data_IF_796328676036
#
_entry.id   IF_796328676036
#
_cell.length_a   1.000
_cell.length_b   1.000
_cell.length_c   1.000
_cell.angle_alpha   90.00
_cell.angle_beta   90.00
_cell.angle_gamma   90.00
#
_symmetry.space_group_name_H-M   'P 1'
#
loop_
_entity.id
_entity.type
_entity.pdbx_description
1 polymer ?
#
# COMPACT_ATOMS: atom_id res chain seq x y z
N UNK A 1 12.78 -40.70 -13.67
CA UNK A 1 11.79 -40.02 -14.04
C UNK A 1 10.91 -38.59 -12.90
N UNK A 2 11.93 -37.62 -12.39
CA UNK A 2 11.78 -36.49 -11.69
C UNK A 2 12.11 -35.21 -12.60
N UNK A 3 11.22 -34.35 -13.27
CA UNK A 3 11.40 -32.73 -13.86
C UNK A 3 10.51 -32.33 -14.57
N UNK A 4 9.19 -33.09 -14.85
CA UNK A 4 8.25 -32.80 -16.03
C UNK A 4 7.34 -31.81 -15.57
N UNK A 5 6.98 -31.83 -13.88
CA UNK A 5 6.32 -30.90 -13.33
C UNK A 5 6.65 -29.69 -12.81
N UNK A 6 7.94 -28.91 -12.77
CA UNK A 6 8.53 -27.93 -12.53
C UNK A 6 8.42 -26.67 -14.01
N UNK A 7 8.38 -27.62 -14.83
CA UNK A 7 8.69 -26.95 -16.35
C UNK A 7 6.95 -26.86 -16.36
N UNK A 8 6.12 -27.19 -16.21
CA UNK A 8 4.66 -26.43 -16.73
C UNK A 8 4.63 -24.80 -15.74
N UNK A 9 5.14 -24.77 -14.60
CA UNK A 9 4.40 -23.73 -13.58
C UNK A 9 5.30 -22.55 -14.39
N UNK A 10 6.60 -22.66 -14.31
CA UNK A 10 7.11 -21.91 -15.77
C UNK A 10 6.26 -20.74 -16.92
N UNK A 11 5.57 -22.11 -17.59
CA UNK A 11 5.25 -21.76 -18.14
C UNK A 11 4.07 -21.09 -19.00
N UNK A 12 3.07 -20.84 -17.58
CA UNK A 12 2.16 -20.63 -17.37
C UNK A 12 2.49 -18.96 -16.87
N UNK A 13 3.57 -18.62 -16.37
CA UNK A 13 4.34 -17.04 -16.07
C UNK A 13 4.70 -16.53 -16.95
N UNK A 14 5.11 -17.28 -17.89
CA UNK A 14 6.00 -16.28 -19.20
C UNK A 14 4.78 -16.69 -20.37
N UNK A 15 3.76 -17.23 -20.75
CA UNK A 15 3.14 -17.03 -21.05
C UNK A 15 1.41 -15.79 -21.65
N UNK A 16 1.56 -14.96 -20.67
CA UNK A 16 1.30 -13.26 -20.18
C UNK A 16 2.05 -12.59 -20.47
N UNK A 17 3.14 -12.46 -21.28
CA UNK A 17 4.37 -11.45 -21.78
C UNK A 17 4.24 -11.67 -23.42
N UNK A 18 3.17 -12.25 -23.78
CA UNK A 18 3.52 -12.45 -25.42
C UNK A 18 2.17 -12.18 -26.29
N UNK A 19 1.18 -11.31 -25.84
CA UNK A 19 0.37 -10.46 -27.04
C UNK A 19 0.88 -9.23 -27.49
N UNK A 20 1.39 -9.47 -28.24
CA UNK A 20 1.95 -7.89 -29.20
C UNK A 20 0.99 -7.58 -30.05
N UNK A 21 0.47 -7.07 -28.72
CA UNK A 21 -1.03 -5.61 -29.23
C UNK A 21 -0.30 -4.67 -30.26
N UNK A 22 0.21 -4.28 -31.36
CA UNK A 22 0.72 -3.59 -32.11
C UNK A 22 0.04 -2.27 -31.59
N UNK A 23 -1.07 -2.28 -30.87
CA UNK A 23 -2.01 -1.09 -30.30
C UNK A 23 -0.60 0.22 -29.57
N UNK A 24 0.56 -0.80 -29.25
CA UNK A 24 1.20 0.19 -28.29
C UNK A 24 2.24 1.19 -29.10
N UNK A 25 2.03 1.25 -30.16
CA UNK A 25 2.72 2.09 -31.35
C UNK A 25 2.10 3.08 -31.60
N UNK A 26 0.81 2.86 -31.35
CA UNK A 26 -0.20 4.39 -31.32
C UNK A 26 -0.29 5.11 -29.65
N UNK A 27 -0.08 4.39 -28.80
CA UNK A 27 0.01 5.32 -27.56
C UNK A 27 1.13 5.84 -26.70
N UNK A 28 2.65 5.82 -27.67
CA UNK A 28 3.95 6.48 -27.92
C UNK A 28 3.66 7.98 -28.07
N UNK A 29 2.52 8.30 -29.06
CA UNK A 29 2.11 9.77 -29.77
C UNK A 29 0.98 9.88 -29.46
N UNK A 30 0.35 10.11 -27.89
CA UNK A 30 0.01 11.18 -27.18
C UNK A 30 0.02 11.73 -25.94
N UNK A 31 1.61 12.43 -25.54
CA UNK A 31 1.58 12.95 -24.91
C UNK A 31 1.18 14.16 -25.40
N UNK A 32 -0.53 14.94 -25.15
CA UNK A 32 -1.00 16.35 -25.09
C UNK A 32 -0.03 16.57 -24.07
N UNK A 33 0.63 18.04 -24.25
CA UNK A 33 1.31 18.43 -23.19
C UNK A 33 0.33 18.68 -21.87
N UNK A 34 0.10 18.26 -21.03
CA UNK A 34 -0.79 18.78 -20.27
C UNK A 34 0.29 20.23 -19.28
N UNK A 35 -0.48 20.82 -19.46
CA UNK A 35 -0.56 22.11 -18.89
C UNK A 35 0.15 22.34 -17.44
N UNK A 36 1.03 23.09 -17.59
CA UNK A 36 1.53 23.00 -15.60
C UNK A 36 0.19 23.21 -14.76
N UNK A 37 -0.74 23.58 -15.67
CA UNK A 37 -1.57 23.87 -13.94
C UNK A 37 -2.67 23.14 -14.22
N UNK A 38 -2.54 22.19 -14.98
CA UNK A 38 -3.31 20.46 -15.03
C UNK A 38 -2.41 19.57 -13.84
N UNK A 39 -1.06 19.57 -14.03
CA UNK A 39 -0.12 19.44 -13.11
C UNK A 39 -0.57 19.59 -11.46
N UNK A 40 -0.68 20.75 -11.62
CA UNK A 40 -0.41 20.94 -10.09
C UNK A 40 -1.63 20.96 -9.89
N UNK A 41 -3.00 21.25 -10.36
CA UNK A 41 -3.84 20.88 -9.95
C UNK A 41 -4.48 19.39 -9.43
N UNK A 42 -3.82 18.23 -10.14
CA UNK A 42 -3.94 16.92 -10.28
C UNK A 42 -3.17 16.67 -8.59
N UNK A 43 -2.12 17.11 -8.48
CA UNK A 43 -1.15 17.05 -7.37
C UNK A 43 -1.73 17.74 -5.86
N UNK A 44 -2.66 19.01 -6.05
CA UNK A 44 -3.61 19.83 -5.01
C UNK A 44 -4.49 18.80 -5.01
N UNK A 45 -5.14 17.87 -5.81
CA UNK A 45 -6.08 17.18 -5.55
C UNK A 45 -5.78 15.89 -4.41
N UNK A 46 -4.92 15.28 -5.07
CA UNK A 46 -4.10 13.92 -4.17
C UNK A 46 -3.97 13.93 -3.06
N UNK A 47 -2.98 15.79 -2.86
CA UNK A 47 -3.06 16.28 -1.80
C UNK A 47 -4.22 16.13 -0.67
N UNK A 48 -5.35 17.00 -1.27
CA UNK A 48 -6.13 17.41 -0.78
C UNK A 48 -7.07 15.92 -0.07
N UNK A 49 -7.10 15.43 -0.80
CA UNK A 49 -8.71 14.09 -0.62
C UNK A 49 -7.39 13.28 0.07
N UNK A 50 -6.17 13.21 0.22
CA UNK A 50 -5.41 12.33 1.11
C UNK A 50 -5.26 12.84 2.45
N UNK A 51 -5.09 14.14 2.55
CA UNK A 51 -4.94 14.68 4.04
C UNK A 51 -6.59 14.82 4.21
N UNK A 52 -7.47 15.19 4.03
CA UNK A 52 -8.86 14.82 4.95
C UNK A 52 -8.81 13.37 4.78
N UNK A 53 -8.00 12.16 4.39
CA UNK A 53 -8.40 11.16 5.33
C UNK A 53 -7.52 11.08 6.07
N UNK A 54 -6.34 11.56 6.76
CA UNK A 54 -5.18 11.69 7.52
C UNK A 54 -5.90 12.93 8.61
N UNK A 55 -6.31 13.75 8.50
CA UNK A 55 -6.92 14.38 9.56
C UNK A 55 -8.15 13.66 9.96
N UNK A 56 -9.11 13.18 8.71
CA UNK A 56 -10.19 12.10 9.92
C UNK A 56 -9.68 11.40 10.69
N UNK A 57 -8.63 10.82 10.17
CA UNK A 57 -7.91 9.57 11.14
C UNK A 57 -7.55 10.18 12.15
N UNK A 58 -6.75 11.65 12.46
CA UNK A 58 -6.40 12.06 13.50
C UNK A 58 -7.48 12.53 14.54
N UNK A 59 -8.77 13.30 13.94
CA UNK A 59 -9.77 13.14 14.26
C UNK A 59 -10.64 12.23 15.53
N UNK A 60 -10.40 10.80 15.11
CA UNK A 60 -10.53 9.75 15.61
C UNK A 60 -10.02 9.44 16.80
N UNK A 61 -8.41 9.93 17.40
CA UNK A 61 -7.55 9.77 18.21
C UNK A 61 -8.23 10.61 19.47
N UNK A 62 -8.97 11.19 18.98
CA UNK A 62 -9.16 12.08 20.11
C UNK A 62 -10.84 11.57 21.46
N UNK A 63 -11.04 10.50 20.97
CA UNK A 63 -12.06 9.47 21.57
C UNK A 63 -11.83 8.15 21.32
N UNK A 64 -11.37 7.74 22.94
CA UNK A 64 -11.07 6.14 22.93
C UNK A 64 -12.62 5.65 22.90
N UNK A 65 -12.78 5.56 21.59
CA UNK A 65 -14.19 4.67 21.95
C UNK A 65 -13.69 3.11 21.17
N UNK A 66 -13.39 2.56 21.65
CA UNK A 66 -13.30 1.26 21.94
C UNK A 66 -12.72 0.83 20.35
N UNK A 67 -10.96 1.18 20.15
CA UNK A 67 -10.46 -0.32 19.53
C UNK A 67 -11.13 -1.53 20.48
N UNK A 68 -11.45 -2.51 19.54
CA UNK A 68 -11.97 -3.53 20.23
C UNK A 68 -10.37 -3.98 20.30
N UNK A 69 -10.30 -4.21 22.14
CA UNK A 69 -9.19 -4.67 22.94
C UNK A 69 -10.41 -6.41 22.77
N UNK A 70 -9.82 -7.08 21.75
CA UNK A 70 -10.26 -8.54 21.84
C UNK A 70 -10.07 -8.95 23.45
N UNK A 71 -10.52 -8.40 24.37
CA UNK A 71 -10.65 -9.21 25.54
C UNK A 71 -10.46 -10.68 25.51
N UNK A 72 -9.51 -11.01 25.77
CA UNK A 72 -8.73 -12.46 25.82
C UNK A 72 -8.53 -12.87 27.40
N UNK A 73 -9.67 -13.83 28.10
CA UNK A 73 -9.48 -13.60 29.70
C UNK A 73 -8.27 -14.17 30.48
N UNK A 74 -6.96 -14.32 29.32
CA UNK A 74 -5.65 -15.33 29.72
C UNK A 74 -4.84 -14.43 29.61
N UNK A 75 -4.26 -13.01 30.13
CA UNK A 75 -3.21 -12.16 31.02
C UNK A 75 -2.04 -12.68 29.75
N UNK A 76 -2.58 -12.58 27.91
CA UNK A 76 -1.92 -12.42 27.20
C UNK A 76 -1.45 -11.44 26.76
N UNK A 77 -0.44 -10.70 26.18
CA UNK A 77 0.00 -9.13 26.02
C UNK A 77 -1.12 -9.29 24.91
N UNK A 78 -1.71 -8.17 25.03
CA UNK A 78 -2.78 -7.44 23.90
C UNK A 78 -2.09 -7.31 22.96
N UNK A 79 -2.07 -7.84 21.37
CA UNK A 79 -1.84 -7.43 20.14
C UNK A 79 -2.53 -6.06 19.87
N UNK A 80 -1.10 -5.06 19.28
CA UNK A 80 -1.40 -3.59 19.33
C UNK A 80 -1.23 -3.47 18.03
N UNK A 81 -2.27 -3.15 16.92
CA UNK A 81 -1.84 -3.16 15.54
C UNK A 81 -2.03 -1.19 15.88
N UNK A 82 -0.79 -0.68 14.78
CA UNK A 82 -0.17 0.14 14.91
C UNK A 82 -1.77 1.42 13.90
N UNK A 83 -1.92 2.15 14.35
CA UNK A 83 -3.30 2.97 14.17
C UNK A 83 -3.05 3.34 12.36
N UNK A 84 -1.33 3.25 11.64
CA UNK A 84 -2.15 4.10 10.54
C UNK A 84 -1.85 2.46 9.72
N UNK A 85 -1.65 1.20 10.40
CA UNK A 85 -2.20 -0.04 9.61
C UNK A 85 -3.56 -0.64 9.93
N UNK A 86 -3.90 -0.07 11.15
CA UNK A 86 -5.36 -0.57 11.50
C UNK A 86 -6.36 0.35 10.38
N UNK A 87 -6.19 1.72 9.90
CA UNK A 87 -6.93 2.84 9.54
C UNK A 87 -6.72 2.07 7.89
N UNK A 88 -5.81 2.27 7.73
CA UNK A 88 -5.11 1.54 6.28
C UNK A 88 -6.32 0.06 5.82
N UNK A 89 -6.08 -1.00 6.76
CA UNK A 89 -7.01 -1.80 7.01
C UNK A 89 -8.26 -1.82 6.40
N UNK A 90 -9.16 -0.88 7.37
CA UNK A 90 -10.32 -0.23 7.14
C UNK A 90 -10.81 0.44 6.70
N UNK A 91 -9.83 0.85 5.92
CA UNK A 91 -10.48 1.91 4.56
C UNK A 91 -11.05 0.79 3.50
N UNK A 92 -10.80 -0.80 3.16
CA UNK A 92 -10.93 -0.99 2.03
C UNK A 92 -11.66 -2.56 2.09
N UNK A 93 -11.83 -2.97 3.28
CA UNK A 93 -12.05 -3.87 4.34
C UNK A 93 -13.79 -3.91 4.64
N UNK A 94 -14.81 -4.62 4.47
CA UNK A 94 -16.19 -4.67 5.04
C UNK A 94 -15.95 -5.40 6.48
N UNK A 95 -17.09 -4.77 7.04
CA UNK A 95 -17.22 -5.23 8.88
C UNK A 95 -16.67 -7.04 8.97
N UNK A 96 -17.17 -7.91 8.14
CA UNK A 96 -17.29 -9.29 7.57
C UNK A 96 -15.88 -10.03 7.40
N UNK A 97 -14.74 -8.94 6.47
CA UNK A 97 -13.49 -9.56 6.34
C UNK A 97 -12.85 -8.86 7.10
N UNK A 98 -13.50 -7.49 8.01
CA UNK A 98 -12.51 -6.86 8.95
C UNK A 98 -12.39 -8.12 10.44
N UNK A 99 -13.01 -8.79 10.40
CA UNK A 99 -13.47 -9.72 11.62
C UNK A 99 -12.48 -11.13 11.21
N UNK A 100 -12.58 -10.99 9.77
CA UNK A 100 -12.27 -12.40 9.58
C UNK A 100 -10.06 -12.09 10.01
N UNK A 101 -10.05 -10.60 9.38
CA UNK A 101 -8.57 -10.28 9.26
C UNK A 101 -8.65 -10.00 10.78
N UNK A 102 -8.85 -9.77 11.53
CA UNK A 102 -8.25 -9.96 12.99
C UNK A 102 -8.01 -11.11 13.35
N UNK A 103 -9.07 -11.95 13.33
CA UNK A 103 -8.70 -13.30 13.68
C UNK A 103 -7.13 -14.15 13.04
N UNK A 104 -7.02 -13.88 11.47
CA UNK A 104 -6.08 -14.16 10.92
C UNK A 104 -4.27 -13.21 11.70
N UNK A 105 -4.85 -12.18 11.86
CA UNK A 105 -3.43 -11.66 12.49
C UNK A 105 -3.17 -11.13 13.84
N UNK A 106 -4.26 -11.69 14.75
CA UNK A 106 -4.18 -11.75 16.03
C UNK A 106 -3.86 -12.70 16.45
N UNK A 107 -3.12 -13.70 16.11
CA UNK A 107 -2.49 -14.89 16.52
C UNK A 107 -1.12 -14.97 17.34
N UNK A 108 -1.55 -14.70 18.26
CA UNK A 108 -0.31 -14.05 19.49
C UNK A 108 0.72 -15.22 19.29
N UNK A 109 0.89 -16.17 18.98
CA UNK A 109 1.56 -17.06 18.64
C UNK A 109 2.86 -17.01 17.41
N UNK A 110 2.77 -16.42 15.98
CA UNK A 110 3.10 -15.87 15.34
C UNK A 110 3.63 -14.01 15.07
N UNK A 111 5.13 -14.70 15.18
CA UNK A 111 5.88 -12.81 14.82
C UNK A 111 5.36 -12.42 13.60
N UNK A 112 4.92 -13.64 12.48
CA UNK A 112 5.00 -13.17 11.09
C UNK A 112 4.01 -12.03 10.52
N UNK A 113 2.46 -12.25 11.01
CA UNK A 113 1.84 -11.34 10.51
C UNK A 113 1.70 -9.55 11.26
N UNK A 114 2.25 -9.73 12.24
CA UNK A 114 3.10 -8.42 13.27
C UNK A 114 4.12 -7.40 12.26
N UNK A 115 5.16 -8.20 11.40
CA UNK A 115 5.88 -7.91 10.92
C UNK A 115 5.46 -7.31 9.41
N UNK A 116 4.15 -8.56 8.81
CA UNK A 116 3.35 -7.70 7.79
C UNK A 116 2.36 -5.97 8.20
N UNK A 117 2.38 -6.55 9.18
CA UNK A 117 1.37 -5.14 9.84
C UNK A 117 2.60 -4.02 9.99
N UNK A 118 3.78 -3.92 10.55
CA UNK A 118 4.56 -3.05 10.57
C UNK A 118 4.81 -2.88 8.95
N UNK A 119 4.96 -3.78 8.23
CA UNK A 119 5.04 -2.68 7.00
C UNK A 119 3.94 -1.77 6.20
N UNK A 120 3.05 -2.38 6.78
CA UNK A 120 1.38 -1.34 6.18
C UNK A 120 2.01 -0.29 7.06
N UNK A 121 2.52 -0.44 8.06
CA UNK A 121 2.75 1.34 8.68
C UNK A 121 3.24 2.06 8.22
N UNK A 122 4.56 1.58 8.02
CA UNK A 122 5.64 2.25 7.38
C UNK A 122 5.49 2.94 5.60
N UNK A 123 4.62 1.86 5.23
CA UNK A 123 3.84 2.79 3.83
C UNK A 123 3.25 3.83 4.57
N UNK A 124 2.57 3.85 5.08
CA UNK A 124 1.16 4.66 5.16
C UNK A 124 1.82 6.36 6.26
N UNK A 125 3.13 6.13 6.88
CA UNK A 125 4.44 7.30 7.81
C UNK A 125 4.63 7.72 6.80
N UNK A 126 5.51 6.74 5.63
CA UNK A 126 5.56 7.45 4.23
C UNK A 126 5.31 8.37 3.53
N UNK A 127 3.72 7.70 3.28
CA UNK A 127 2.73 8.47 2.60
C UNK A 127 2.34 9.76 3.43
N UNK A 128 2.10 9.92 4.86
CA UNK A 128 1.57 10.52 5.48
C UNK A 128 2.76 11.45 5.52
N UNK A 129 4.17 11.49 5.26
CA UNK A 129 5.18 12.44 5.32
C UNK A 129 5.17 13.08 4.15
N UNK A 130 5.02 12.57 3.22
CA UNK A 130 5.25 13.14 1.40
C UNK A 130 3.75 13.85 1.32
N UNK A 131 2.64 13.77 1.67
CA UNK A 131 1.58 14.71 1.41
C UNK A 131 1.62 16.16 2.55
N UNK A 132 1.79 15.72 4.11
CA UNK A 132 2.41 16.81 5.11
C UNK A 132 3.46 17.51 4.16
N UNK A 133 4.49 17.16 3.62
CA UNK A 133 5.56 18.19 2.99
C UNK A 133 5.02 18.72 2.02
N UNK A 134 3.98 18.43 0.68
CA UNK A 134 3.90 18.37 -0.45
C UNK A 134 2.46 19.41 0.12
N UNK A 135 1.47 19.61 1.20
CA UNK A 135 0.63 20.29 1.79
C UNK A 135 1.27 21.70 2.35
N UNK A 136 2.40 21.37 3.33
CA UNK A 136 3.02 22.80 3.44
C UNK A 136 3.59 23.82 2.14
N UNK A 137 3.86 23.08 1.35
CA UNK A 137 4.29 23.83 -0.32
C UNK A 137 3.68 24.31 -0.73
N UNK A 138 2.13 24.48 -0.82
CA UNK A 138 1.42 24.77 -1.73
C UNK A 138 1.45 25.52 -2.39
N UNK A 139 2.34 26.97 -2.33
CA UNK A 139 2.36 28.30 -3.47
C UNK A 139 3.42 28.15 -3.86
N UNK A 140 4.66 26.67 -3.48
CA UNK A 140 6.21 26.21 -3.93
C UNK A 140 5.67 25.81 -5.31
N UNK A 141 4.51 25.07 -5.19
CA UNK A 141 4.45 23.88 -6.29
C UNK A 141 3.69 24.87 -7.11
N UNK A 142 3.10 25.97 -7.29
CA UNK A 142 2.90 27.08 -8.25
C UNK A 142 3.63 27.74 -8.88
N UNK A 143 5.16 27.56 -8.36
CA UNK A 143 6.72 28.37 -8.92
C UNK A 143 7.10 26.87 -9.40
N UNK A 144 7.24 25.99 -9.53
CA UNK A 144 7.46 24.52 -9.62
C UNK A 144 7.96 24.84 -11.43
N UNK A 145 9.08 23.86 -11.45
CA UNK A 145 9.17 24.00 -13.26
C UNK A 145 7.81 22.74 -13.52
N UNK A 146 7.69 22.17 -14.76
CA UNK A 146 7.19 21.12 -15.41
C UNK A 146 7.33 19.79 -15.04
N UNK A 147 8.62 19.90 -15.12
CA UNK A 147 9.36 18.56 -15.09
C UNK A 147 9.45 17.99 -13.62
N UNK A 148 9.89 19.35 -12.41
CA UNK A 148 9.54 18.42 -11.24
C UNK A 148 8.02 17.95 -10.30
N UNK A 149 7.24 19.17 -11.28
CA UNK A 149 5.78 18.77 -11.14
C UNK A 149 5.32 17.55 -11.61
N UNK A 150 5.93 17.35 -12.41
CA UNK A 150 5.91 15.52 -13.54
C UNK A 150 6.64 14.79 -12.75
N UNK A 151 7.63 15.22 -12.42
CA UNK A 151 7.93 13.96 -11.27
C UNK A 151 7.46 13.99 -9.90
N UNK A 152 7.02 14.96 -9.42
CA UNK A 152 5.68 14.57 -7.95
C UNK A 152 4.80 13.73 -8.33
N UNK A 153 4.22 14.12 -9.62
CA UNK A 153 2.79 13.54 -9.84
C UNK A 153 3.02 12.39 -9.83
N UNK A 154 4.01 11.87 -11.15
CA UNK A 154 4.52 10.60 -11.38
C UNK A 154 4.77 9.07 -9.32
N UNK A 155 5.99 10.47 -8.85
CA UNK A 155 6.24 10.04 -7.65
C UNK A 155 4.81 9.55 -6.42
N UNK A 156 3.81 10.49 -6.45
CA UNK A 156 2.41 10.04 -5.69
C UNK A 156 1.81 9.20 -6.20
N UNK A 157 1.25 9.07 -7.85
CA UNK A 157 0.70 7.76 -8.27
C UNK A 157 1.09 6.41 -8.20
N UNK A 158 2.65 6.34 -8.33
CA UNK A 158 3.40 5.32 -7.64
C UNK A 158 3.52 5.09 -6.51
N UNK A 159 3.27 5.82 -5.23
CA UNK A 159 2.91 5.62 -3.86
C UNK A 159 1.81 5.13 -3.78
N UNK A 160 0.53 5.68 -4.53
CA UNK A 160 -0.87 4.94 -4.77
C UNK A 160 -1.02 3.82 -4.96
N UNK A 161 -0.48 3.04 -5.99
CA UNK A 161 0.08 2.03 -6.57
C UNK A 161 0.42 0.96 -5.91
N UNK A 162 1.49 0.99 -4.87
CA UNK A 162 2.09 0.39 -4.15
C UNK A 162 1.14 0.45 -2.69
N UNK A 163 0.30 1.46 -2.51
CA UNK A 163 -1.30 1.12 -1.50
C UNK A 163 -2.47 0.43 -1.67
N UNK A 164 -2.42 0.46 -3.29
CA UNK A 164 -3.42 -0.59 -4.23
C UNK A 164 -2.73 -1.90 -4.56
N UNK A 165 -1.82 -2.23 -4.23
CA UNK A 165 -0.74 -4.04 -4.21
C UNK A 165 -1.02 -4.37 -3.01
N UNK A 166 -0.83 -3.35 -1.69
CA UNK A 166 -1.03 -3.99 0.00
C UNK A 166 -2.26 -4.48 -0.36
N UNK A 167 -3.51 -3.65 -0.57
CA UNK A 167 -4.67 -3.40 0.07
C UNK A 167 -5.06 -5.04 -0.89
N UNK A 168 -4.69 -5.32 -2.22
CA UNK A 168 -5.16 -6.59 -2.98
C UNK A 168 -4.63 -8.15 -2.18
N UNK A 169 -3.33 -7.78 -1.59
CA UNK A 169 -2.56 -8.79 -1.06
C UNK A 169 -2.84 -9.14 0.44
N UNK A 170 -3.60 -8.31 1.11
CA UNK A 170 -4.01 -8.27 2.09
C UNK A 170 -5.74 -9.02 1.84
N UNK A 171 -6.65 -8.76 0.72
CA UNK A 171 -7.36 -9.20 0.56
C UNK A 171 -7.44 -11.17 0.04
N UNK A 172 -6.34 -11.01 -0.33
CA UNK A 172 -5.72 -12.17 -0.99
C UNK A 172 -5.76 -13.25 0.31
N UNK A 173 -5.13 -12.88 1.27
CA UNK A 173 -5.12 -13.40 2.60
C UNK A 173 -6.25 -13.86 3.12
N UNK A 174 -7.21 -12.87 2.72
CA UNK A 174 -8.49 -13.65 3.90
C UNK A 174 -8.91 -14.38 2.49
N UNK A 175 -8.80 -14.60 1.31
CA UNK A 175 -9.73 -15.49 0.25
C UNK A 175 -8.70 -16.81 0.67
N UNK A 176 -7.66 -16.67 0.68
CA UNK A 176 -6.53 -17.94 0.89
C UNK A 176 -7.02 -18.58 1.91
N UNK A 177 -7.18 -17.92 3.23
CA UNK A 177 -7.30 -18.50 4.31
C UNK A 177 -8.87 -19.22 4.25
N UNK A 178 -9.65 -18.75 3.68
CA UNK A 178 -11.17 -18.97 3.84
C UNK A 178 -11.59 -20.63 2.79
N UNK A 179 -10.35 -20.73 1.82
CA UNK A 179 -10.40 -21.83 1.04
C UNK A 179 -9.64 -22.94 1.63
N UNK A 180 -9.18 -22.66 2.69
CA UNK A 180 -8.38 -23.54 3.46
C UNK A 180 -7.22 -24.33 2.25
N UNK A 181 -6.60 -23.49 1.61
CA UNK A 181 -5.54 -23.64 0.28
C UNK A 181 -4.09 -23.63 0.35
N UNK A 182 -3.62 -23.27 1.96
CA UNK A 182 -2.15 -23.57 2.80
C UNK A 182 -1.93 -24.67 2.87
N UNK A 183 -0.93 -25.42 1.77
CA UNK A 183 -0.16 -26.86 2.32
C UNK A 183 1.24 -26.06 3.12
N UNK A 184 1.29 -24.99 3.12
CA UNK A 184 2.72 -24.66 3.82
C UNK A 184 1.91 -23.85 5.34
N UNK A 185 2.79 -24.16 6.08
CA UNK A 185 2.84 -23.30 8.41
C UNK A 185 2.57 -22.07 7.27
N UNK A 186 1.65 -21.61 8.32
CA UNK A 186 1.11 -20.14 8.55
C UNK A 186 1.95 -19.13 8.15
N UNK A 187 3.11 -19.45 9.17
CA UNK A 187 4.35 -18.93 9.17
C UNK A 187 5.03 -18.84 8.00
N UNK A 188 5.88 -19.76 7.31
CA UNK A 188 6.12 -19.02 6.00
C UNK A 188 5.32 -18.68 5.01
N UNK A 189 4.18 -18.87 5.51
CA UNK A 189 3.18 -17.70 4.41
C UNK A 189 3.37 -16.44 4.40
N UNK A 190 3.37 -16.07 5.76
CA UNK A 190 3.13 -14.40 6.14
C UNK A 190 4.90 -14.15 5.97
N UNK A 191 5.59 -14.75 6.25
CA UNK A 191 7.09 -14.16 5.81
C UNK A 191 7.28 -13.82 4.31
N UNK A 192 6.87 -14.48 3.51
CA UNK A 192 6.68 -14.28 2.14
C UNK A 192 5.67 -13.25 1.51
N UNK A 193 4.94 -12.56 2.14
CA UNK A 193 4.31 -11.93 2.15
C UNK A 193 4.63 -10.45 2.73
N UNK A 194 5.05 -10.83 4.07
CA UNK A 194 6.77 -9.60 4.49
C UNK A 194 7.53 -9.52 3.41
N UNK A 195 7.88 -10.40 2.82
CA UNK A 195 9.07 -10.08 2.30
C UNK A 195 9.11 -9.17 0.93
N UNK A 196 7.94 -9.43 0.16
CA UNK A 196 6.93 -8.81 -0.76
C UNK A 196 6.88 -7.25 -0.13
N UNK A 197 6.23 -7.21 0.40
CA UNK A 197 5.93 -6.02 1.70
C UNK A 197 6.82 -5.02 1.97
N UNK A 198 8.48 -5.85 1.82
CA UNK A 198 9.41 -4.88 2.30
C UNK A 198 10.13 -4.23 1.11
N UNK A 199 9.82 -5.17 0.15
CA UNK A 199 10.58 -4.83 -1.02
C UNK A 199 9.85 -3.75 -1.61
N UNK A 200 9.19 -3.47 -1.60
CA UNK A 200 7.84 -2.45 -1.66
C UNK A 200 7.94 -1.17 -0.93
N UNK A 201 8.34 -0.95 0.60
CA UNK A 201 8.76 -0.30 1.17
C UNK A 201 9.76 0.49 0.97
N UNK A 202 11.23 -0.53 0.58
CA UNK A 202 12.27 -0.25 -0.15
C UNK A 202 11.95 1.29 -1.83
N UNK A 203 11.14 0.69 -2.29
CA UNK A 203 10.33 1.78 -3.29
C UNK A 203 9.60 2.89 -2.81
N UNK A 204 8.76 3.03 -1.88
CA UNK A 204 8.50 3.55 -1.08
C UNK A 204 9.43 4.79 -0.61
N UNK A 205 10.41 4.09 0.51
CA UNK A 205 11.45 5.02 0.81
C UNK A 205 12.31 5.84 -0.24
N UNK A 206 12.37 5.56 -1.32
CA UNK A 206 12.98 6.03 -2.63
C UNK A 206 11.98 7.42 -3.28
N UNK A 207 10.69 7.23 -3.29
CA UNK A 207 9.98 7.63 -4.12
C UNK A 207 10.05 9.21 -2.67
N UNK A 208 9.64 8.78 -1.63
CA UNK A 208 9.65 9.43 -0.55
C UNK A 208 11.07 10.73 -0.67
N UNK A 209 12.20 10.16 -0.71
CA UNK A 209 13.03 10.72 -0.90
C UNK A 209 13.48 11.85 -2.24
N UNK A 210 12.83 11.04 -3.43
CA UNK A 210 12.61 11.80 -4.66
C UNK A 210 11.41 13.19 -4.45
N UNK A 211 10.39 13.00 -3.73
CA UNK A 211 9.92 14.06 -3.55
C UNK A 211 10.26 15.01 -2.62
N UNK A 212 10.90 14.71 -1.45
CA UNK A 212 11.43 15.54 -0.49
C UNK A 212 12.67 16.85 -0.87
N UNK A 213 13.60 15.71 -1.98
CA UNK A 213 14.54 16.70 -2.19
C UNK A 213 14.48 17.42 -3.60
N UNK A 214 13.21 17.77 -4.07
CA UNK A 214 12.91 18.56 -5.33
C UNK A 214 12.82 20.28 -4.32
N UNK A 215 12.92 21.21 -5.50
CA UNK A 215 13.02 22.42 -5.02
C UNK A 215 11.09 22.96 -5.25
N UNK A 216 10.93 22.54 -4.01
CA UNK A 216 9.83 23.31 -4.00
C UNK A 216 9.29 24.78 -3.47
#
# INVERSE_FOLDING_TARGET
>A
MKNNIILCMCVFLLLNSCTVNHDTETKIKKHADKTKNEYINEIKNLIATTKESIDKRKLLQSKPADQNLVDDKNNKKVFEIDKRAFDFINSFLTNDEFNKFATIFNKPTLKSPGKVLNSIAILELNLEQVIIHLGSKKDALDKANTSDLEKIKNSLEQLFSIRIFFSTIIKRILLDHQNNKNSKSEETYFDTIYNQFNEKNKEVGNLRKTILSLPN
#
